data_IF_379433283003
#
_entry.id   IF_379433283003
#
_cell.length_a   1.000
_cell.length_b   1.000
_cell.length_c   1.000
_cell.angle_alpha   90.00
_cell.angle_beta   90.00
_cell.angle_gamma   90.00
#
_symmetry.space_group_name_H-M   'P 1'
#
loop_
_entity.id
_entity.type
_entity.pdbx_description
1 polymer ?
#
# COMPACT_ATOMS: atom_id res chain seq x y z
N UNK A 1 -33.82 51.53 -26.84
CA UNK A 1 -32.69 50.85 -27.11
C UNK A 1 -32.05 50.43 -26.45
N UNK A 2 -32.67 50.43 -24.95
CA UNK A 2 -31.63 49.86 -23.70
C UNK A 2 -32.36 48.17 -23.91
N UNK A 3 -33.75 47.78 -24.08
CA UNK A 3 -34.34 46.81 -24.08
C UNK A 3 -33.51 46.22 -25.59
N UNK A 4 -32.96 46.35 -25.77
CA UNK A 4 -32.71 45.43 -27.21
C UNK A 4 -31.60 44.97 -26.12
N UNK A 5 -30.67 44.71 -25.58
CA UNK A 5 -29.77 44.79 -24.60
C UNK A 5 -30.06 43.72 -23.48
N UNK A 6 -31.22 43.85 -22.87
CA UNK A 6 -31.52 42.97 -21.89
C UNK A 6 -31.68 41.89 -21.65
N UNK A 7 -31.99 41.14 -22.72
CA UNK A 7 -31.83 39.56 -22.84
C UNK A 7 -30.29 38.62 -22.78
N UNK A 8 -29.69 39.53 -23.37
CA UNK A 8 -27.83 39.20 -23.17
C UNK A 8 -27.48 39.00 -21.94
N UNK A 9 -28.34 40.56 -21.32
CA UNK A 9 -27.53 41.00 -19.71
C UNK A 9 -28.10 40.22 -18.93
N UNK A 10 -29.67 39.75 -19.02
CA UNK A 10 -29.80 38.45 -17.90
C UNK A 10 -29.01 37.01 -18.62
N UNK A 11 -28.58 36.53 -19.73
CA UNK A 11 -28.13 35.55 -19.82
C UNK A 11 -26.79 35.37 -19.38
N UNK A 12 -25.85 36.98 -19.39
CA UNK A 12 -24.36 36.91 -18.60
C UNK A 12 -25.10 37.06 -17.18
N UNK A 13 -26.01 37.24 -16.73
CA UNK A 13 -26.58 37.29 -15.37
C UNK A 13 -26.26 35.73 -15.43
N UNK A 14 -26.91 35.17 -15.43
CA UNK A 14 -27.36 33.49 -15.31
C UNK A 14 -26.08 32.76 -15.17
N UNK A 15 -25.19 32.99 -16.75
CA UNK A 15 -24.64 32.17 -17.38
C UNK A 15 -23.23 32.37 -15.47
N UNK A 16 -22.90 33.42 -15.35
CA UNK A 16 -22.30 34.09 -13.89
C UNK A 16 -22.76 34.15 -12.74
N UNK A 17 -23.93 33.84 -12.17
CA UNK A 17 -24.31 33.01 -11.01
C UNK A 17 -23.93 31.51 -11.08
N UNK A 18 -24.76 30.82 -12.07
CA UNK A 18 -24.15 29.45 -12.03
C UNK A 18 -23.11 28.76 -11.95
N UNK A 19 -21.72 29.87 -12.50
CA UNK A 19 -20.46 29.70 -12.77
C UNK A 19 -20.25 29.94 -10.96
N UNK A 20 -20.83 30.46 -10.06
CA UNK A 20 -20.15 31.26 -9.09
C UNK A 20 -20.41 30.31 -7.99
N UNK A 21 -21.76 29.73 -8.42
CA UNK A 21 -22.54 28.61 -7.69
C UNK A 21 -21.27 27.39 -7.51
N UNK A 22 -21.49 26.66 -8.77
CA UNK A 22 -20.54 26.01 -9.19
C UNK A 22 -19.31 25.67 -8.37
N UNK A 23 -18.70 27.08 -8.70
CA UNK A 23 -17.37 27.53 -7.37
C UNK A 23 -17.34 27.53 -6.19
N UNK A 24 -18.62 27.90 -5.51
CA UNK A 24 -18.53 27.70 -4.04
C UNK A 24 -19.29 26.25 -3.63
N UNK A 25 -19.95 25.47 -4.92
CA UNK A 25 -20.15 24.31 -4.07
C UNK A 25 -18.72 23.14 -4.45
N UNK A 26 -17.95 23.42 -4.87
CA UNK A 26 -16.78 22.94 -4.49
C UNK A 26 -15.67 23.29 -3.69
N UNK A 27 -15.88 24.24 -2.36
CA UNK A 27 -15.31 24.99 -1.44
C UNK A 27 -16.04 23.70 -0.38
N UNK A 28 -14.79 23.67 0.62
CA UNK A 28 -15.22 22.23 1.70
C UNK A 28 -16.06 23.12 2.59
N UNK A 29 -17.18 21.78 2.96
CA UNK A 29 -17.72 22.67 4.12
C UNK A 29 -17.42 23.58 5.28
N UNK A 30 -17.89 24.23 6.03
CA UNK A 30 -17.46 24.84 7.31
C UNK A 30 -18.01 24.03 7.94
N UNK A 31 -16.69 23.65 9.17
CA UNK A 31 -17.15 22.65 10.58
C UNK A 31 -17.61 23.58 11.65
N UNK A 32 -18.71 23.82 11.87
CA UNK A 32 -19.02 25.05 13.27
C UNK A 32 -19.25 24.56 14.36
N UNK A 33 -19.03 23.04 14.93
CA UNK A 33 -19.02 22.70 15.77
C UNK A 33 -17.65 21.03 16.17
N UNK A 34 -17.42 20.87 17.56
CA UNK A 34 -16.73 19.82 17.35
C UNK A 34 -16.63 18.40 17.50
N UNK A 35 -18.11 18.38 17.31
CA UNK A 35 -19.14 16.88 16.98
C UNK A 35 -18.76 16.70 15.87
N UNK A 36 -18.83 18.11 14.74
CA UNK A 36 -18.91 18.01 13.21
C UNK A 36 -17.38 17.66 12.72
N UNK A 37 -16.73 18.38 13.27
CA UNK A 37 -15.15 18.10 13.11
C UNK A 37 -14.61 16.63 13.97
N UNK A 38 -14.63 16.27 14.87
CA UNK A 38 -14.37 14.74 15.12
C UNK A 38 -15.46 14.21 14.03
N UNK A 39 -16.30 13.85 13.63
CA UNK A 39 -17.38 13.39 12.40
C UNK A 39 -16.83 13.13 11.11
N UNK A 40 -16.35 14.73 10.89
CA UNK A 40 -15.19 14.48 9.56
C UNK A 40 -14.01 14.04 9.34
N UNK A 41 -13.48 14.13 10.89
CA UNK A 41 -11.96 13.65 10.65
C UNK A 41 -12.34 11.79 10.78
N UNK A 42 -13.23 11.33 11.26
CA UNK A 42 -13.40 9.59 11.48
C UNK A 42 -13.71 9.45 10.34
N UNK A 43 -14.54 10.24 9.42
CA UNK A 43 -14.96 10.17 7.31
C UNK A 43 -13.61 9.67 6.91
N UNK A 44 -12.86 10.71 7.23
CA UNK A 44 -11.68 10.77 6.28
C UNK A 44 -10.39 9.43 6.69
N UNK A 45 -10.62 9.35 8.05
CA UNK A 45 -9.83 8.05 7.92
C UNK A 45 -10.27 6.86 7.94
N UNK A 46 -11.70 6.46 8.18
CA UNK A 46 -12.26 5.53 7.54
C UNK A 46 -11.85 5.26 5.56
N UNK A 47 -12.15 6.37 5.08
CA UNK A 47 -12.14 6.62 3.58
C UNK A 47 -10.39 6.24 3.02
N UNK A 48 -9.07 6.80 4.21
CA UNK A 48 -7.81 6.09 4.43
C UNK A 48 -7.60 4.31 4.65
N UNK A 49 -8.35 4.32 5.42
CA UNK A 49 -8.53 2.55 5.88
C UNK A 49 -9.32 1.78 4.46
N UNK A 50 -10.37 2.18 4.16
CA UNK A 50 -10.84 1.45 2.66
C UNK A 50 -9.99 1.78 1.28
N UNK A 51 -9.21 2.72 1.40
CA UNK A 51 -8.02 2.82 0.19
C UNK A 51 -6.60 1.98 0.21
N UNK A 52 -6.33 1.74 1.83
CA UNK A 52 -5.36 1.38 2.23
C UNK A 52 -6.09 -0.16 2.11
N UNK A 53 -7.55 -0.86 2.26
CA UNK A 53 -7.86 -2.32 1.89
C UNK A 53 -7.41 -2.16 0.43
N UNK A 54 -7.86 -1.43 -0.19
CA UNK A 54 -8.25 -1.67 -2.12
C UNK A 54 -6.89 -1.89 -2.04
N UNK A 55 -5.66 -0.67 -1.76
CA UNK A 55 -4.28 -0.94 -2.39
C UNK A 55 -3.27 -2.46 -1.59
N UNK A 56 -3.62 -2.58 -0.77
CA UNK A 56 -2.69 -3.57 0.66
C UNK A 56 -2.97 -4.61 -0.24
N UNK A 57 -4.72 -4.91 0.21
CA UNK A 57 -5.07 -6.18 0.07
C UNK A 57 -5.47 -6.50 -0.94
N UNK A 58 -6.45 -5.98 -1.78
CA UNK A 58 -6.97 -6.34 -2.77
C UNK A 58 -6.23 -5.80 -4.10
N UNK A 59 -4.99 -5.17 -3.66
CA UNK A 59 -4.27 -4.80 -4.91
C UNK A 59 -4.90 -3.95 -6.53
N UNK A 60 -6.02 -3.56 -5.79
CA UNK A 60 -6.97 -2.39 -6.93
C UNK A 60 -6.09 -1.74 -6.80
N UNK A 61 -5.62 -0.90 -7.74
CA UNK A 61 -4.64 -0.06 -8.52
C UNK A 61 -5.86 1.34 -9.35
N UNK A 62 -7.00 0.96 -9.91
CA UNK A 62 -7.38 1.73 -10.59
C UNK A 62 -8.30 3.20 -10.65
N UNK A 63 -7.52 3.44 -9.15
CA UNK A 63 -7.62 5.02 -8.93
C UNK A 63 -6.41 5.66 -9.54
N UNK A 64 -5.40 5.42 -9.43
CA UNK A 64 -4.10 5.51 -9.84
C UNK A 64 -3.51 5.14 -10.76
N UNK A 65 -4.12 5.21 -12.18
CA UNK A 65 -3.43 4.32 -13.27
C UNK A 65 -2.74 6.09 -13.98
N UNK A 66 -1.66 6.10 -13.61
CA UNK A 66 -0.79 6.92 -14.96
C UNK A 66 -0.21 5.96 -15.68
N UNK A 67 -0.85 6.13 -17.01
CA UNK A 67 -0.47 5.17 -18.29
C UNK A 67 0.87 4.15 -18.76
N UNK A 68 2.22 4.33 -17.82
CA UNK A 68 3.33 4.63 -17.83
C UNK A 68 3.83 3.40 -16.27
N UNK A 69 3.91 2.19 -16.74
CA UNK A 69 5.19 1.40 -15.87
C UNK A 69 4.62 -0.35 -15.34
N UNK A 70 4.89 -0.68 -16.65
CA UNK A 70 4.98 -2.28 -16.35
C UNK A 70 6.12 -2.93 -15.56
N UNK A 71 5.75 -3.34 -14.19
CA UNK A 71 6.52 -3.69 -13.33
C UNK A 71 5.98 -4.56 -12.26
N UNK A 72 6.34 -5.74 -11.48
CA UNK A 72 5.72 -6.48 -10.34
C UNK A 72 5.38 -5.84 -9.44
N UNK A 73 4.21 -6.28 -8.69
CA UNK A 73 3.36 -5.95 -7.62
C UNK A 73 4.54 -5.89 -6.33
N UNK A 74 5.37 -6.39 -5.85
CA UNK A 74 6.28 -6.05 -4.49
C UNK A 74 7.03 -5.23 -4.83
N UNK A 75 7.41 -4.51 -5.85
CA UNK A 75 8.37 -3.33 -6.57
C UNK A 75 7.28 -2.14 -6.02
N UNK A 76 5.93 -2.47 -7.01
CA UNK A 76 5.31 -1.40 -7.14
C UNK A 76 4.62 -0.99 -5.72
N UNK A 77 4.87 -1.54 -4.69
CA UNK A 77 4.06 -1.20 -3.04
C UNK A 77 5.53 -0.07 -2.79
N UNK A 78 6.47 -0.35 -2.84
CA UNK A 78 7.74 -0.01 -2.07
C UNK A 78 7.75 1.08 -3.11
N UNK A 79 7.52 1.28 -4.39
CA UNK A 79 7.69 2.52 -5.13
C UNK A 79 6.39 3.59 -4.79
N UNK A 80 5.21 2.94 -4.53
CA UNK A 80 3.94 3.02 -4.72
C UNK A 80 4.05 4.14 -3.05
N UNK A 81 4.48 3.65 -1.95
CA UNK A 81 4.81 3.90 -0.56
C UNK A 81 5.91 5.03 -0.34
N UNK A 82 6.86 4.90 -1.39
CA UNK A 82 7.88 6.11 -1.44
C UNK A 82 7.25 7.50 -2.16
N UNK A 83 6.85 7.04 -3.70
CA UNK A 83 6.53 8.03 -4.57
C UNK A 83 4.99 8.67 -3.68
N UNK A 84 4.28 7.75 -2.97
CA UNK A 84 3.30 8.81 -1.77
C UNK A 84 4.44 9.62 -0.53
N UNK A 85 5.26 8.73 0.00
CA UNK A 85 5.86 9.74 0.76
C UNK A 85 7.22 11.23 0.35
N UNK A 86 6.89 10.85 -0.97
CA UNK A 86 8.25 12.28 -1.46
C UNK A 86 6.97 13.11 -2.20
N UNK A 87 5.67 12.93 -2.91
CA UNK A 87 4.59 13.60 -3.17
C UNK A 87 4.02 14.15 -1.76
N UNK A 88 4.39 13.41 -0.89
CA UNK A 88 3.84 14.32 1.10
C UNK A 88 5.24 15.07 1.31
N UNK A 89 6.31 15.02 0.50
CA UNK A 89 7.08 15.82 0.92
C UNK A 89 7.27 17.01 -0.07
N UNK A 90 6.91 17.44 -1.23
CA UNK A 90 6.71 18.55 -2.12
C UNK A 90 5.77 19.64 -1.54
N UNK A 91 6.75 20.29 -1.39
CA UNK A 91 6.37 22.23 -0.59
C UNK A 91 5.83 22.64 -1.79
N UNK A 92 5.08 23.47 -1.22
CA UNK A 92 5.05 25.12 -2.63
C UNK A 92 5.27 26.43 -1.05
N UNK A 93 5.91 27.29 -2.00
CA UNK A 93 6.68 28.28 -1.21
C UNK A 93 5.30 29.37 -0.48
N UNK A 94 5.55 29.17 0.80
CA UNK A 94 5.17 30.60 1.63
C UNK A 94 3.51 31.04 1.35
N UNK A 95 2.64 30.98 2.21
CA UNK A 95 1.81 31.36 2.99
C UNK A 95 1.83 30.67 4.45
N UNK A 96 2.18 31.69 5.43
CA UNK A 96 2.57 31.33 6.60
C UNK A 96 1.54 30.01 7.78
N UNK A 97 0.29 30.33 7.24
CA UNK A 97 -0.77 29.39 7.90
C UNK A 97 -1.93 28.45 6.88
N UNK A 98 -1.77 28.44 5.59
CA UNK A 98 -2.32 27.96 4.59
C UNK A 98 -1.87 26.25 4.75
N UNK A 99 -2.74 25.28 4.73
CA UNK A 99 -2.70 23.84 4.29
C UNK A 99 -2.10 23.01 5.84
N UNK A 100 -1.49 23.93 7.17
CA UNK A 100 -0.66 23.89 8.02
C UNK A 100 -1.50 22.55 8.91
N UNK A 101 -2.87 22.43 8.70
CA UNK A 101 -3.72 21.45 9.59
C UNK A 101 -3.94 20.08 8.98
N UNK A 102 -4.05 20.22 7.95
CA UNK A 102 -4.38 19.18 6.45
C UNK A 102 -2.32 18.57 6.92
N UNK A 103 -1.77 19.47 6.54
CA UNK A 103 -0.22 18.28 6.72
C UNK A 103 -0.16 18.02 8.22
N UNK A 104 -0.72 18.54 9.29
CA UNK A 104 -0.75 17.74 10.35
C UNK A 104 -1.46 16.56 10.33
N UNK A 105 -2.57 16.63 9.98
CA UNK A 105 -3.25 15.47 10.22
C UNK A 105 -2.41 14.42 9.30
N UNK A 106 -1.55 14.33 8.16
CA UNK A 106 -1.17 13.86 7.16
C UNK A 106 0.33 13.20 8.02
N UNK A 107 0.36 14.01 8.88
CA UNK A 107 1.81 14.00 9.56
C UNK A 107 1.23 12.90 10.82
N UNK A 108 0.15 12.93 11.22
CA UNK A 108 -0.48 11.80 12.39
C UNK A 108 -0.27 10.67 11.40
N UNK A 109 -1.06 10.46 10.32
CA UNK A 109 -1.37 9.31 9.32
C UNK A 109 -0.39 8.69 8.77
N UNK A 110 0.95 9.39 8.48
CA UNK A 110 1.86 8.82 7.95
C UNK A 110 2.90 8.53 9.66
N UNK A 111 2.84 8.40 10.72
CA UNK A 111 3.40 8.37 11.85
C UNK A 111 2.66 7.13 12.18
N UNK A 112 1.50 6.89 12.14
CA UNK A 112 0.83 5.78 12.58
C UNK A 112 0.97 4.50 11.44
N UNK A 113 1.02 4.81 10.14
CA UNK A 113 1.83 3.85 9.22
C UNK A 113 3.40 3.67 9.44
N UNK A 114 4.37 4.53 9.27
CA UNK A 114 5.72 4.08 9.73
C UNK A 114 5.37 3.07 11.39
N UNK A 115 4.92 3.17 12.41
CA UNK A 115 4.98 2.25 13.31
C UNK A 115 4.27 0.92 13.14
N UNK A 116 2.98 1.06 12.41
CA UNK A 116 2.53 -0.14 11.69
C UNK A 116 3.87 -0.98 10.84
N UNK A 117 4.43 -0.38 9.82
CA UNK A 117 5.31 -0.98 8.79
C UNK A 117 6.41 -1.69 9.77
N UNK A 118 6.98 -0.87 11.08
CA UNK A 118 7.88 -0.94 11.83
C UNK A 118 7.29 -2.47 12.94
N UNK A 119 5.77 -2.60 13.30
CA UNK A 119 5.63 -3.62 13.68
C UNK A 119 5.58 -4.80 12.78
N UNK A 120 5.09 -4.71 12.11
CA UNK A 120 4.81 -6.13 10.51
C UNK A 120 6.54 -6.18 10.58
N UNK A 121 6.91 -5.41 10.31
CA UNK A 121 8.66 -5.80 10.03
C UNK A 121 9.60 -6.60 11.05
N UNK A 122 9.21 -5.86 12.78
CA UNK A 122 9.64 -6.96 13.82
C UNK A 122 8.87 -8.24 14.09
N UNK A 123 7.49 -8.27 13.95
CA UNK A 123 6.75 -9.42 14.25
C UNK A 123 7.59 -10.41 12.94
N UNK A 124 7.49 -10.35 11.53
CA UNK A 124 7.91 -11.31 10.48
C UNK A 124 9.27 -11.67 10.74
N UNK A 125 10.26 -10.67 11.34
CA UNK A 125 11.75 -11.74 11.45
C UNK A 125 11.35 -12.52 12.36
N UNK A 126 10.31 -12.20 13.86
CA UNK A 126 10.67 -13.25 14.94
C UNK A 126 9.86 -14.06 14.25
N UNK A 127 8.95 -14.30 13.33
CA UNK A 127 7.67 -15.64 12.71
C UNK A 127 9.19 -16.24 11.73
N UNK A 128 9.73 -15.83 11.17
CA UNK A 128 10.45 -16.49 9.78
C UNK A 128 11.49 -17.15 10.36
N UNK A 129 12.12 -16.57 12.04
CA UNK A 129 13.02 -17.25 12.60
C UNK A 129 12.15 -18.36 13.78
N UNK A 130 10.96 -18.50 14.24
CA UNK A 130 10.48 -19.69 14.74
C UNK A 130 10.68 -20.36 13.58
N UNK A 131 10.02 -20.54 12.26
CA UNK A 131 9.78 -21.88 11.85
C UNK A 131 11.23 -22.44 11.16
N UNK A 132 12.40 -20.93 10.98
CA UNK A 132 13.47 -21.59 11.05
C UNK A 132 14.11 -22.67 11.94
N UNK A 133 13.97 -22.48 13.02
CA UNK A 133 14.56 -23.18 14.03
C UNK A 133 13.51 -24.38 14.12
N UNK A 134 12.04 -24.44 13.87
CA UNK A 134 11.53 -25.79 13.62
C UNK A 134 11.82 -26.66 12.68
N UNK A 135 12.35 -26.11 11.07
CA UNK A 135 12.72 -26.82 10.01
C UNK A 135 14.31 -27.45 11.03
N UNK A 136 14.93 -27.00 11.50
CA UNK A 136 15.93 -27.54 12.30
C UNK A 136 16.27 -28.52 12.58
N UNK A 137 14.97 -28.68 13.58
CA UNK A 137 14.81 -29.88 14.56
C UNK A 137 14.64 -30.77 13.84
N UNK A 138 14.13 -31.01 12.60
CA UNK A 138 13.73 -32.53 12.15
C UNK A 138 13.74 -32.37 10.66
N UNK A 139 13.51 -33.07 9.73
CA UNK A 139 13.50 -33.55 8.54
C UNK A 139 12.17 -33.87 8.19
N UNK A 140 11.11 -34.02 9.15
CA UNK A 140 9.94 -34.28 8.55
C UNK A 140 8.90 -34.05 7.83
N UNK A 141 8.96 -34.59 6.40
CA UNK A 141 7.83 -34.53 5.33
C UNK A 141 6.63 -35.33 5.66
N UNK A 142 5.37 -34.99 5.18
CA UNK A 142 4.33 -35.80 4.44
C UNK A 142 4.10 -35.82 2.93
N UNK A 143 4.99 -34.88 2.51
CA UNK A 143 4.83 -34.41 0.86
C UNK A 143 5.65 -35.58 0.43
N UNK A 144 4.40 -36.30 -0.26
CA UNK A 144 4.82 -37.11 -1.23
C UNK A 144 5.48 -36.67 -2.53
N UNK A 145 5.61 -35.00 -3.04
CA UNK A 145 6.69 -34.82 -3.66
C UNK A 145 8.43 -35.44 -3.41
N UNK A 146 8.61 -34.89 -2.06
CA UNK A 146 10.07 -35.72 -1.27
C UNK A 146 10.01 -36.55 -1.81
N UNK A 147 9.41 -37.92 -1.88
CA UNK A 147 9.53 -39.26 -2.11
C UNK A 147 9.84 -39.62 -3.86
N UNK A 148 9.19 -38.70 -4.61
CA UNK A 148 9.03 -38.93 -5.71
C UNK A 148 10.58 -38.56 -6.01
N UNK A 149 10.58 -36.86 -6.04
CA UNK A 149 11.90 -36.24 -5.98
C UNK A 149 13.59 -37.77 -5.60
N UNK A 150 13.44 -37.65 -4.28
CA UNK A 150 14.33 -38.77 -3.58
C UNK A 150 14.25 -39.81 -4.66
N UNK A 151 13.48 -40.44 -4.63
CA UNK A 151 13.64 -41.92 -5.53
C UNK A 151 14.01 -42.21 -6.68
N UNK A 152 13.75 -40.65 -7.79
CA UNK A 152 14.49 -40.19 -8.86
C UNK A 152 15.93 -39.76 -8.71
N UNK A 153 16.26 -39.30 -7.83
CA UNK A 153 17.46 -39.26 -7.61
C UNK A 153 18.46 -40.31 -6.56
N UNK A 154 18.11 -41.03 -5.79
CA UNK A 154 18.69 -42.39 -5.77
C UNK A 154 19.01 -43.77 -6.51
N UNK A 155 18.00 -43.62 -7.41
CA UNK A 155 18.50 -44.55 -8.85
C UNK A 155 19.62 -44.42 -9.18
N UNK A 156 20.29 -43.58 -9.33
CA UNK A 156 21.67 -43.16 -9.51
C UNK A 156 22.75 -43.72 -9.25
N UNK A 157 22.25 -44.28 -7.85
CA UNK A 157 23.61 -44.42 -6.88
C UNK A 157 24.44 -45.55 -7.31
N UNK A 158 23.94 -46.66 -7.56
CA UNK A 158 24.70 -47.60 -8.28
C UNK A 158 25.90 -47.51 -9.68
N UNK A 159 25.29 -46.90 -10.83
CA UNK A 159 25.78 -46.11 -12.01
C UNK A 159 26.87 -44.83 -11.07
N UNK A 160 26.64 -44.43 -10.75
CA UNK A 160 27.63 -43.41 -9.71
C UNK A 160 28.75 -44.15 -8.68
N UNK A 161 28.44 -44.72 -8.32
CA UNK A 161 29.55 -45.67 -7.27
C UNK A 161 30.09 -46.21 -8.01
N UNK A 162 30.11 -47.44 -9.50
CA UNK A 162 30.95 -47.49 -10.20
C UNK A 162 31.54 -46.46 -11.38
N UNK A 163 30.98 -45.12 -11.69
CA UNK A 163 31.95 -44.35 -12.42
C UNK A 163 33.14 -43.94 -11.17
N UNK A 164 32.75 -43.82 -9.73
CA UNK A 164 33.33 -43.50 -8.90
C UNK A 164 34.48 -44.26 -8.23
N UNK A 165 34.21 -45.17 -8.22
CA UNK A 165 35.88 -46.78 -8.30
C UNK A 165 36.03 -46.56 -9.71
N UNK A 166 35.73 -46.34 -10.55
CA UNK A 166 36.80 -46.55 -12.18
C UNK A 166 37.68 -45.80 -12.11
N UNK A 167 38.86 -46.23 -12.53
CA UNK A 167 40.25 -45.67 -12.62
C UNK A 167 40.15 -44.74 -13.88
N UNK A 168 39.41 -45.76 -15.01
CA UNK A 168 39.19 -44.85 -16.57
C UNK A 168 38.05 -43.59 -16.14
N UNK A 169 37.13 -43.73 -15.54
CA UNK A 169 36.59 -42.20 -15.46
C UNK A 169 36.92 -41.48 -14.64
N UNK A 170 36.56 -39.97 -14.81
CA UNK A 170 36.76 -39.03 -14.54
C UNK A 170 35.95 -38.37 -14.26
N UNK A 171 34.96 -38.26 -14.77
CA UNK A 171 33.28 -37.59 -14.36
C UNK A 171 32.30 -38.60 -14.69
N UNK A 172 31.10 -37.57 -14.25
CA UNK A 172 29.87 -38.61 -14.12
C UNK A 172 28.41 -37.56 -14.47
N UNK A 173 27.76 -38.18 -15.63
CA UNK A 173 26.83 -37.23 -15.89
C UNK A 173 25.69 -37.45 -15.29
N UNK A 174 25.11 -36.63 -14.14
CA UNK A 174 24.18 -36.58 -13.07
C UNK A 174 23.12 -35.70 -13.29
N UNK A 175 21.69 -36.41 -13.39
CA UNK A 175 20.39 -35.80 -14.17
C UNK A 175 20.19 -34.61 -12.86
N UNK A 176 20.22 -33.24 -12.87
CA UNK A 176 19.85 -31.94 -11.84
C UNK A 176 21.19 -31.79 -11.31
N UNK A 177 22.34 -32.27 -11.52
CA UNK A 177 23.72 -31.55 -10.73
C UNK A 177 24.67 -31.52 -12.07
N UNK A 178 24.35 -31.76 -13.05
CA UNK A 178 25.20 -31.73 -14.39
C UNK A 178 26.59 -32.86 -14.12
N UNK A 179 27.82 -32.74 -15.05
CA UNK A 179 28.07 -33.23 -14.89
C UNK A 179 29.69 -32.98 -13.84
N UNK A 180 29.64 -34.29 -12.97
CA UNK A 180 30.49 -33.98 -11.80
C UNK A 180 31.62 -34.99 -11.85
N UNK A 181 32.79 -34.36 -11.39
CA UNK A 181 34.08 -35.19 -11.40
C UNK A 181 33.72 -36.20 -10.12
N UNK A 182 34.56 -37.36 -10.36
CA UNK A 182 34.98 -38.80 -9.66
C UNK A 182 36.23 -39.19 -9.02
N UNK A 183 37.15 -38.30 -9.55
CA UNK A 183 38.44 -38.57 -9.02
C UNK A 183 39.02 -38.58 -7.98
N UNK A 184 38.05 -37.35 -7.24
CA UNK A 184 38.52 -37.35 -5.82
C UNK A 184 37.89 -37.95 -4.52
N UNK A 185 36.71 -38.83 -5.54
CA UNK A 185 36.13 -39.47 -4.23
C UNK A 185 36.41 -41.04 -4.44
N UNK A 186 38.02 -41.87 -5.20
CA UNK A 186 38.60 -42.67 -5.52
C UNK A 186 39.30 -43.57 -3.67
N UNK A 187 39.50 -42.45 -3.16
CA UNK A 187 40.25 -42.19 -1.73
C UNK A 187 39.37 -42.86 -0.34
N UNK A 188 37.91 -42.87 -1.08
CA UNK A 188 37.02 -43.11 -0.03
C UNK A 188 36.63 -45.07 -0.03
N UNK A 189 35.75 -44.93 0.92
CA UNK A 189 35.19 -46.53 0.79
C UNK A 189 34.07 -46.52 0.35
N UNK A 190 34.02 -47.20 -0.41
CA UNK A 190 32.70 -47.88 -1.42
C UNK A 190 30.93 -47.58 -0.36
N UNK A 191 31.25 -48.10 1.12
CA UNK A 191 29.92 -48.35 1.68
C UNK A 191 30.09 -46.45 2.09
N UNK A 192 30.58 -45.39 2.61
CA UNK A 192 31.03 -44.24 3.03
C UNK A 192 30.12 -43.63 1.66
N UNK A 193 31.01 -43.65 0.20
CA UNK A 193 30.33 -43.00 -0.89
C UNK A 193 28.91 -43.34 -0.87
N UNK A 194 27.96 -44.55 -0.82
CA UNK A 194 27.04 -44.64 -0.62
C UNK A 194 26.22 -44.63 0.35
N UNK A 195 26.61 -44.10 1.68
CA UNK A 195 25.76 -43.26 2.72
C UNK A 195 26.25 -41.44 1.94
N UNK A 196 26.85 -41.49 1.80
CA UNK A 196 27.42 -39.55 1.46
C UNK A 196 25.84 -39.46 -0.30
N UNK A 197 26.47 -40.17 -0.69
CA UNK A 197 25.63 -40.10 -2.13
C UNK A 197 24.17 -40.15 -1.76
N UNK A 198 23.78 -41.04 -0.65
CA UNK A 198 22.10 -40.55 -0.10
C UNK A 198 21.40 -39.90 0.53
N UNK A 199 23.12 -39.15 1.58
CA UNK A 199 22.21 -37.99 2.43
C UNK A 199 22.65 -37.12 0.95
N UNK A 200 23.17 -36.85 0.17
CA UNK A 200 23.03 -35.79 -0.91
C UNK A 200 22.13 -35.61 -1.43
N UNK A 201 21.33 -36.70 -1.86
CA UNK A 201 20.18 -36.87 -2.26
C UNK A 201 18.87 -36.45 -1.50
N UNK A 202 18.86 -36.98 -0.05
CA UNK A 202 17.69 -36.46 0.60
C UNK A 202 17.99 -35.53 0.87
N UNK A 203 19.37 -34.28 1.25
CA UNK A 203 19.12 -32.82 1.99
C UNK A 203 18.85 -32.12 0.45
N UNK A 204 18.77 -32.33 -0.91
CA UNK A 204 18.43 -32.10 -1.86
C UNK A 204 17.00 -31.79 -2.38
N UNK A 205 16.42 -32.96 -2.25
CA UNK A 205 14.77 -33.40 -2.68
C UNK A 205 14.47 -32.50 -1.33
N UNK A 206 15.16 -32.28 -0.41
CA UNK A 206 14.41 -32.07 1.39
C UNK A 206 14.39 -30.25 0.72
N UNK A 207 15.32 -29.39 0.70
CA UNK A 207 15.94 -28.59 0.46
C UNK A 207 14.78 -27.26 -0.11
N UNK A 208 13.95 -28.30 -1.52
CA UNK A 208 12.87 -27.68 -1.94
C UNK A 208 11.83 -27.36 -1.04
N UNK A 209 11.36 -28.47 -0.21
CA UNK A 209 10.49 -28.44 0.45
C UNK A 209 10.49 -27.13 1.61
N UNK A 210 12.04 -27.16 2.62
CA UNK A 210 11.99 -26.29 3.17
C UNK A 210 11.74 -24.76 2.51
N UNK A 211 12.60 -24.80 1.55
CA UNK A 211 12.28 -23.17 0.74
C UNK A 211 10.97 -22.72 0.74
N UNK A 212 9.90 -23.81 0.21
CA UNK A 212 8.62 -23.87 -0.15
C UNK A 212 7.73 -22.88 1.39
N UNK A 213 8.35 -23.49 2.32
CA UNK A 213 7.66 -24.05 3.13
C UNK A 213 7.63 -22.34 3.85
N UNK A 214 8.85 -21.92 4.34
CA UNK A 214 8.96 -20.63 4.15
C UNK A 214 8.34 -19.63 3.72
N UNK A 215 8.54 -19.73 2.52
CA UNK A 215 7.91 -18.57 1.43
C UNK A 215 6.15 -18.70 1.98
N UNK A 216 5.89 -19.76 1.41
CA UNK A 216 4.26 -19.86 1.94
C UNK A 216 3.47 -19.29 3.28
N UNK A 217 4.72 -19.79 4.34
CA UNK A 217 4.39 -19.68 5.61
C UNK A 217 4.85 -17.97 6.07
N UNK A 218 5.73 -17.32 5.16
CA UNK A 218 6.09 -16.06 5.66
C UNK A 218 4.90 -15.24 4.71
N UNK A 219 4.34 -15.28 3.51
CA UNK A 219 3.44 -15.18 2.54
C UNK A 219 2.00 -14.89 3.21
N UNK A 220 1.47 -16.01 3.42
CA UNK A 220 0.55 -16.44 4.40
C UNK A 220 0.53 -15.16 5.59
N UNK A 221 1.45 -15.48 6.04
CA UNK A 221 1.88 -14.61 7.73
C UNK A 221 1.92 -13.00 7.51
N UNK A 222 2.38 -12.45 6.41
CA UNK A 222 2.21 -11.22 6.06
C UNK A 222 1.20 -10.47 5.53
N UNK A 223 0.15 -11.16 4.84
CA UNK A 223 -1.12 -11.08 4.44
C UNK A 223 -2.29 -11.21 5.97
N UNK A 224 -2.21 -11.74 6.47
CA UNK A 224 -2.99 -11.73 7.70
C UNK A 224 -2.33 -10.98 8.41
N UNK A 225 -1.22 -10.80 8.89
CA UNK A 225 -0.66 -9.47 9.71
C UNK A 225 -1.29 -7.95 8.94
N UNK A 226 -0.91 -7.52 7.76
CA UNK A 226 -1.70 -6.19 7.00
C UNK A 226 -2.95 -6.34 7.34
N UNK A 227 -3.98 -7.62 6.89
CA UNK A 227 -5.36 -7.11 7.09
C UNK A 227 -5.82 -6.76 8.46
N UNK A 228 -5.26 -7.84 9.53
CA UNK A 228 -5.70 -7.41 10.72
C UNK A 228 -5.42 -6.06 11.40
N UNK A 229 -4.06 -5.48 10.66
CA UNK A 229 -3.91 -4.28 11.02
C UNK A 229 -4.86 -2.80 10.30
N UNK A 230 -5.29 -3.16 9.30
CA UNK A 230 -6.22 -2.27 8.29
C UNK A 230 -7.63 -2.62 9.29
N UNK A 231 -7.69 -3.99 9.51
CA UNK A 231 -9.16 -3.70 9.57
C UNK A 231 -9.31 -3.48 11.33
N UNK A 232 -8.48 -3.39 12.63
CA UNK A 232 -8.58 -3.73 13.86
C UNK A 232 -7.82 -2.63 14.24
N UNK A 233 -6.69 -2.67 13.89
CA UNK A 233 -5.78 -1.82 14.80
C UNK A 233 -5.38 -0.17 14.24
N UNK A 234 -5.40 0.23 12.78
CA UNK A 234 -5.22 1.14 11.55
C UNK A 234 -5.81 2.48 12.68
N UNK A 235 -7.63 2.45 12.79
CA UNK A 235 -8.15 3.11 13.45
C UNK A 235 -7.93 3.49 14.79
N UNK A 236 -7.79 2.77 15.61
CA UNK A 236 -6.80 2.78 16.94
C UNK A 236 -5.71 3.95 17.19
N UNK A 237 -5.02 3.66 16.16
CA UNK A 237 -3.86 3.45 16.63
C UNK A 237 -3.54 5.18 15.96
N UNK A 238 -4.67 6.01 14.65
CA UNK A 238 -4.88 6.97 14.57
C UNK A 238 -5.28 7.97 15.90
N UNK A 239 -6.48 7.25 16.49
CA UNK A 239 -6.67 8.14 17.47
C UNK A 239 -6.31 7.88 18.75
N UNK A 240 -4.91 7.01 19.42
CA UNK A 240 -4.35 6.93 20.47
C UNK A 240 -3.64 7.95 19.99
N UNK A 241 -2.79 7.88 18.86
CA UNK A 241 -1.74 9.67 18.72
C UNK A 241 -2.58 10.48 18.66
N UNK A 242 -4.23 10.76 18.27
CA UNK A 242 -4.24 12.01 18.23
C UNK A 242 -4.63 12.35 19.78
N UNK A 243 -5.10 11.62 20.47
CA UNK A 243 -5.03 11.35 22.20
C UNK A 243 -4.21 11.95 22.86
N UNK A 244 -2.80 11.52 22.47
CA UNK A 244 -1.73 11.04 23.42
C UNK A 244 -1.01 12.47 22.83
N UNK A 245 -1.71 13.34 22.04
CA UNK A 245 -0.71 14.30 21.39
C UNK A 245 -1.85 15.80 21.57
N UNK A 246 -2.75 15.36 21.81
CA UNK A 246 -3.66 16.75 22.12
C UNK A 246 -4.93 16.64 22.69
N UNK A 247 -5.88 17.24 23.39
CA UNK A 247 -6.95 16.84 23.84
C UNK A 247 -8.23 17.42 22.69
N UNK A 248 -9.42 17.03 22.85
CA UNK A 248 -10.89 17.35 21.99
C UNK A 248 -10.89 18.38 21.39
N UNK A 249 -10.34 19.86 21.85
CA UNK A 249 -10.30 20.80 21.51
C UNK A 249 -9.39 21.26 20.29
N UNK A 250 -8.51 20.31 20.02
CA UNK A 250 -7.46 20.68 19.22
C UNK A 250 -7.79 20.45 17.71
N UNK A 251 -8.55 18.96 17.97
CA UNK A 251 -9.40 18.68 16.89
C UNK A 251 -10.05 19.15 15.78
N UNK A 252 -10.94 20.48 16.78
CA UNK A 252 -11.82 21.28 16.37
C UNK A 252 -10.96 22.82 15.59
N UNK A 253 -9.77 22.76 15.94
CA UNK A 253 -8.79 23.65 15.42
C UNK A 253 -7.87 23.22 14.54
N UNK A 254 -7.92 21.78 13.80
CA UNK A 254 -7.32 21.23 12.70
C UNK A 254 -8.47 21.21 11.74
N UNK A 255 -9.41 21.40 11.37
CA UNK A 255 -10.25 21.52 10.93
C UNK A 255 -11.07 22.99 10.25
N UNK A 256 -10.66 23.79 11.16
CA UNK A 256 -11.16 25.54 10.76
C UNK A 256 -10.70 25.32 9.25
N UNK A 257 -11.62 26.41 8.65
CA UNK A 257 -11.13 26.38 7.27
C UNK A 257 -10.27 27.71 7.44
N UNK A 258 -9.49 27.73 6.62
CA UNK A 258 -8.52 28.32 5.72
C UNK A 258 -8.84 29.87 5.62
N UNK A 259 -7.92 30.48 6.19
CA UNK A 259 -8.60 32.01 6.08
C UNK A 259 -8.64 32.42 4.51
N UNK A 260 -7.89 31.31 3.57
CA UNK A 260 -7.94 31.95 2.39
C UNK A 260 -9.18 31.59 1.39
N UNK A 261 -9.32 30.03 2.09
CA UNK A 261 -10.73 29.33 1.71
C UNK A 261 -11.76 30.16 2.15
N UNK A 262 -11.86 30.35 3.22
CA UNK A 262 -13.12 31.68 3.68
C UNK A 262 -13.01 33.13 3.23
N UNK A 263 -11.74 33.68 2.73
CA UNK A 263 -11.92 34.77 2.01
C UNK A 263 -12.58 34.62 0.71
N UNK A 264 -12.23 33.41 -0.14
CA UNK A 264 -12.98 33.17 -1.20
C UNK A 264 -14.51 32.65 -1.30
N UNK A 265 -14.49 31.85 -0.14
CA UNK A 265 -16.09 31.67 -0.08
C UNK A 265 -16.93 33.02 -0.07
N UNK A 266 -16.60 33.92 1.59
CA UNK A 266 -17.01 35.05 1.44
C UNK A 266 -17.29 35.84 0.13
N UNK A 267 -16.24 36.11 -0.73
CA UNK A 267 -16.23 36.82 -2.24
C UNK A 267 -17.37 36.01 -3.44
N UNK A 268 -17.37 34.97 -2.78
CA UNK A 268 -18.41 34.09 -3.77
C UNK A 268 -19.39 34.26 -3.48
N UNK A 269 -20.17 34.28 -1.88
CA UNK A 269 -21.44 34.56 -1.26
C UNK A 269 -21.93 36.15 -1.65
N UNK A 270 -20.91 37.24 -1.35
CA UNK A 270 -21.15 38.10 -1.88
C UNK A 270 -21.56 38.51 -3.28
N UNK A 271 -20.77 37.91 -3.99
CA UNK A 271 -21.11 38.06 -5.43
C UNK A 271 -22.39 37.07 -6.14
N UNK A 272 -22.26 36.02 -5.64
CA UNK A 272 -23.71 35.26 -5.54
C UNK A 272 -25.00 36.44 -5.22
N UNK A 273 -25.08 37.10 -4.06
CA UNK A 273 -26.19 37.81 -3.76
C UNK A 273 -25.70 39.10 -4.33
N UNK A 274 -25.50 39.62 -5.39
CA UNK A 274 -25.80 41.02 -6.19
C UNK A 274 -25.68 40.43 -6.96
N UNK A 275 -25.52 38.76 -8.29
CA UNK A 275 -25.87 38.65 -9.01
C UNK A 275 -27.38 37.98 -9.18
N UNK A 276 -27.84 38.02 -7.64
CA UNK A 276 -29.25 37.82 -7.92
C UNK A 276 -29.93 38.78 -7.49
N UNK A 277 -29.99 40.45 -7.08
CA UNK A 277 -30.23 41.12 -6.31
C UNK A 277 -30.13 42.03 -7.98
N UNK A 278 -28.54 41.78 -8.87
CA UNK A 278 -29.21 42.43 -10.55
C UNK A 278 -30.05 41.67 -11.45
N UNK A 279 -30.23 40.57 -11.17
CA UNK A 279 -31.48 39.97 -11.42
C UNK A 279 -32.71 40.32 -11.63
N UNK A 280 -32.94 40.46 -10.16
CA UNK A 280 -34.61 40.44 -9.49
C UNK A 280 -34.63 42.50 -10.38
N UNK A 281 -33.79 43.39 -10.64
CA UNK A 281 -34.02 44.94 -10.77
C UNK A 281 -33.83 44.39 -12.27
N UNK A 282 -32.99 43.59 -13.35
CA UNK A 282 -33.55 43.57 -14.24
C UNK A 282 -34.84 43.06 -14.91
N UNK A 283 -35.09 41.84 -13.87
CA UNK A 283 -36.22 41.18 -14.41
C UNK A 283 -37.58 42.51 -14.15
N UNK A 284 -37.07 42.97 -13.47
CA UNK A 284 -38.48 44.24 -12.88
C UNK A 284 -38.74 45.17 -13.85
N UNK A 285 -37.61 45.29 -14.63
CA UNK A 285 -37.36 46.44 -15.91
C UNK A 285 -38.09 45.53 -16.75
N UNK A 286 -37.78 44.81 -17.67
CA UNK A 286 -38.37 43.52 -18.42
C UNK A 286 -39.98 43.70 -18.21
N UNK A 287 -40.26 43.50 -16.76
CA UNK A 287 -41.81 43.23 -16.19
C UNK A 287 -42.41 44.99 -16.54
N UNK A 288 -41.92 45.89 -16.45
CA UNK A 288 -42.05 47.55 -16.69
C UNK A 288 -41.59 47.84 -18.04
N UNK A 289 -41.32 47.37 -19.19
CA UNK A 289 -41.40 47.91 -20.37
C UNK A 289 -41.55 46.69 -21.60
N UNK A 290 -42.47 45.92 -20.79
CA UNK A 290 -43.33 44.88 -21.67
C UNK A 290 -44.94 45.40 -22.07
#
# INVERSE_FOLDING_TARGET
>A
MITRCLPEIVQNIDEKLDKNILELNKLPTVINSPSEALMTLMNIICSVKESLHRLLIQGDVSEYQDDHLNMPSSTRLADMLRKFSDDLQAQPQATTEFLMDEIKIQHFIKRACGRLLSMIKEQSVSRVTEIVEMEKLTDYTCNKEYTNVYTHYIAAQGSFISAAVNTYKISFDLTGFGTVPTTHLRKYPVELLHQAFDIKMRITAYWAIVVRRIVDSTALYLQFTLKNFINSQFQKEIVAELVNHRGVGDVEKMLEESTAVASKREKLKNSIRLLKEAKDAVSAIVDHSS
#
